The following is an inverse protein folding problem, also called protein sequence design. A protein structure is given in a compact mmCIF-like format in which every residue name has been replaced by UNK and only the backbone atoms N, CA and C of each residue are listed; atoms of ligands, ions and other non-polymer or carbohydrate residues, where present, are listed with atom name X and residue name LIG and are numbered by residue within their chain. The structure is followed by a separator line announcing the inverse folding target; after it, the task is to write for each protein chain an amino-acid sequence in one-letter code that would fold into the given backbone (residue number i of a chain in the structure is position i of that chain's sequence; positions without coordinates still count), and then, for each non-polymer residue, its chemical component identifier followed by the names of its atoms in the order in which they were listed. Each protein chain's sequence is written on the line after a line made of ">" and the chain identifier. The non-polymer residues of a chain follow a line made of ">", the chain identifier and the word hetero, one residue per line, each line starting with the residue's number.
data_IF_070065125473
#
_entry.id   IF_070065125473
#
_cell.length_a   1.000
_cell.length_b   1.000
_cell.length_c   1.000
_cell.angle_alpha   90.00
_cell.angle_beta   90.00
_cell.angle_gamma   90.00
#
_symmetry.space_group_name_H-M   'P 1'
#
loop_
_entity.id
_entity.type
_entity.pdbx_description
1 polymer ?
#
# COMPACT_ATOMS: atom_id res chain seq x y z
N UNK A 1 -28.14 1.00 10.45
CA UNK A 1 -27.86 -0.51 10.50
C UNK A 1 -29.11 -1.84 10.96
N UNK A 2 -29.16 -2.60 10.24
CA UNK A 2 -29.80 -3.84 11.46
C UNK A 2 -28.66 -4.06 12.11
N UNK A 3 -28.54 -4.50 13.02
CA UNK A 3 -27.90 -5.18 14.54
C UNK A 3 -27.42 -6.70 13.93
N UNK A 4 -28.10 -7.21 13.74
CA UNK A 4 -28.37 -8.53 12.81
C UNK A 4 -27.12 -8.60 12.00
N UNK A 5 -27.36 -8.14 11.10
CA UNK A 5 -26.76 -7.75 9.56
C UNK A 5 -24.96 -6.98 10.35
N UNK A 6 -24.96 -6.08 11.24
CA UNK A 6 -23.48 -6.44 11.99
C UNK A 6 -23.02 -7.26 12.44
N UNK A 7 -23.22 -7.94 12.94
CA UNK A 7 -23.21 -9.29 14.05
C UNK A 7 -22.72 -10.39 13.02
N UNK A 8 -22.96 -10.76 12.60
CA UNK A 8 -23.01 -11.50 11.00
C UNK A 8 -21.75 -11.21 10.61
N UNK A 9 -21.34 -9.89 9.56
CA UNK A 9 -20.38 -8.94 9.44
C UNK A 9 -19.47 -9.27 10.58
N UNK A 10 -19.27 -9.24 11.66
CA UNK A 10 -18.03 -9.40 12.72
C UNK A 10 -17.84 -10.61 12.71
N UNK A 11 -18.78 -11.59 13.05
CA UNK A 11 -18.48 -13.48 12.75
C UNK A 11 -17.86 -13.51 11.75
N UNK A 12 -18.02 -13.25 10.27
CA UNK A 12 -17.72 -13.36 9.37
C UNK A 12 -15.90 -12.74 9.36
N UNK A 13 -15.63 -11.44 10.00
CA UNK A 13 -14.38 -11.30 9.98
C UNK A 13 -13.43 -12.16 11.32
N UNK A 14 -13.92 -12.41 12.28
CA UNK A 14 -13.41 -13.31 13.32
C UNK A 14 -13.35 -14.56 12.66
N UNK A 15 -13.90 -15.07 11.77
CA UNK A 15 -13.46 -16.46 11.15
C UNK A 15 -12.53 -15.96 10.27
N UNK A 16 -12.28 -15.19 9.86
CA UNK A 16 -11.14 -14.65 8.50
C UNK A 16 -9.50 -14.53 10.06
N UNK A 17 -9.91 -13.85 10.83
CA UNK A 17 -9.05 -13.61 11.61
C UNK A 17 -7.96 -15.17 12.69
N UNK A 18 -9.14 -15.83 12.21
CA UNK A 18 -8.95 -16.99 13.23
C UNK A 18 -7.89 -18.19 11.60
N UNK A 19 -8.52 -17.89 10.35
CA UNK A 19 -7.34 -18.56 9.96
C UNK A 19 -6.26 -17.86 9.23
N UNK A 20 -6.27 -16.57 9.39
CA UNK A 20 -4.97 -16.04 9.56
C UNK A 20 -4.18 -16.44 10.73
N UNK A 21 -4.08 -16.83 12.25
CA UNK A 21 -3.86 -16.99 13.10
C UNK A 21 -3.28 -18.49 12.75
N UNK A 22 -4.40 -19.14 11.99
CA UNK A 22 -3.60 -20.71 11.69
C UNK A 22 -2.47 -20.37 10.14
N UNK A 23 -2.68 -19.98 9.98
CA UNK A 23 -1.65 -19.86 8.86
C UNK A 23 -0.31 -19.24 9.48
N UNK A 24 -0.35 -17.91 10.61
CA UNK A 24 0.84 -17.76 11.30
C UNK A 24 1.44 -18.71 12.21
N UNK A 25 0.71 -19.66 13.01
CA UNK A 25 1.03 -20.82 13.33
C UNK A 25 2.05 -21.58 12.84
N UNK A 26 1.05 -22.10 11.18
CA UNK A 26 2.00 -22.90 10.50
C UNK A 26 3.31 -22.02 10.07
N UNK A 27 3.03 -20.83 9.41
CA UNK A 27 4.43 -19.98 9.08
C UNK A 27 5.29 -20.21 10.28
N UNK A 28 5.32 -19.98 11.25
CA UNK A 28 6.24 -20.06 13.23
C UNK A 28 6.92 -21.30 12.76
N UNK A 29 6.15 -22.51 12.51
CA UNK A 29 6.69 -23.75 12.52
C UNK A 29 7.04 -24.36 11.38
N UNK A 30 7.56 -23.68 10.24
CA UNK A 30 7.61 -23.88 9.08
C UNK A 30 9.56 -23.54 9.21
N UNK A 31 10.03 -24.30 8.95
CA UNK A 31 11.52 -23.95 8.55
C UNK A 31 12.25 -23.67 7.39
N UNK A 32 12.17 -21.87 7.14
CA UNK A 32 12.53 -21.55 6.10
C UNK A 32 13.38 -22.10 5.07
N UNK A 33 15.05 -22.70 6.06
CA UNK A 33 15.79 -23.17 5.05
C UNK A 33 15.55 -24.37 4.51
N UNK A 34 14.95 -25.37 5.19
CA UNK A 34 14.13 -26.78 4.42
C UNK A 34 13.50 -26.63 3.39
N UNK A 35 12.31 -25.79 3.56
CA UNK A 35 10.72 -25.41 2.97
C UNK A 35 10.85 -24.20 2.44
N UNK A 36 11.62 -23.52 1.66
CA UNK A 36 11.75 -22.44 1.13
C UNK A 36 10.70 -22.17 1.08
N UNK A 37 9.80 -22.42 -0.64
CA UNK A 37 8.65 -22.35 -1.22
C UNK A 37 7.30 -22.26 -0.42
N UNK A 38 7.27 -23.68 0.60
CA UNK A 38 5.98 -23.62 1.47
C UNK A 38 5.97 -22.24 2.43
N UNK A 39 6.97 -22.00 3.11
CA UNK A 39 6.99 -20.71 3.86
C UNK A 39 6.22 -19.34 2.79
N UNK A 40 7.07 -19.58 1.93
CA UNK A 40 6.60 -18.11 0.47
C UNK A 40 5.27 -18.12 0.55
N UNK A 41 4.60 -19.44 0.06
CA UNK A 41 3.33 -19.43 -0.25
C UNK A 41 2.29 -19.37 1.38
N UNK A 42 2.48 -19.72 2.63
CA UNK A 42 2.08 -19.10 3.76
C UNK A 42 2.81 -18.16 4.06
N UNK A 43 3.26 -17.46 3.71
CA UNK A 43 3.52 -16.24 3.96
C UNK A 43 2.80 -15.15 3.10
N UNK A 44 2.59 -15.56 1.99
CA UNK A 44 1.55 -14.46 0.77
C UNK A 44 0.08 -14.86 1.40
N UNK A 45 -0.01 -15.90 1.43
CA UNK A 45 -1.39 -16.41 2.04
C UNK A 45 -1.82 -15.84 3.21
N UNK A 46 -0.92 -15.66 4.42
CA UNK A 46 -0.99 -14.72 5.50
C UNK A 46 -1.07 -12.88 5.09
N UNK A 47 -0.60 -12.65 4.19
CA UNK A 47 -0.58 -11.27 3.92
C UNK A 47 -1.69 -10.69 3.66
N UNK A 48 -2.26 -11.37 2.30
CA UNK A 48 -3.41 -11.71 2.07
C UNK A 48 -4.42 -11.38 2.81
N UNK A 49 -4.56 -12.10 3.46
CA UNK A 49 -5.73 -12.35 4.49
C UNK A 49 -5.37 -11.26 5.39
N UNK A 50 -4.69 -10.57 6.15
CA UNK A 50 -4.49 -9.69 6.64
C UNK A 50 -4.93 -8.15 5.92
N UNK A 51 -4.76 -7.98 4.76
CA UNK A 51 -5.45 -6.70 3.80
C UNK A 51 -6.93 -7.07 3.79
N UNK A 52 -7.16 -8.57 3.38
CA UNK A 52 -8.62 -8.30 3.50
C UNK A 52 -9.18 -8.33 4.70
N UNK A 53 -8.85 -8.76 5.89
CA UNK A 53 -9.67 -8.18 7.13
C UNK A 53 -9.37 -7.01 7.45
N UNK A 54 -8.29 -6.22 7.05
CA UNK A 54 -8.43 -4.36 7.19
C UNK A 54 -9.07 -4.17 6.43
N UNK A 55 -9.25 -4.41 5.57
CA UNK A 55 -10.52 -3.84 4.16
C UNK A 55 -11.98 -4.05 4.76
N UNK A 56 -12.17 -5.10 5.26
CA UNK A 56 -13.75 -5.51 5.68
C UNK A 56 -14.02 -4.80 6.79
N UNK A 57 -12.89 -4.40 7.86
CA UNK A 57 -12.97 -3.83 8.93
C UNK A 57 -13.03 -2.12 8.51
N UNK A 58 -12.69 -1.63 7.38
CA UNK A 58 -13.25 -0.22 7.22
C UNK A 58 -13.96 -0.23 6.01
N UNK A 59 -14.73 -1.26 5.47
CA UNK A 59 -16.49 -0.99 5.36
C UNK A 59 -17.00 -1.45 6.56
N UNK A 60 -16.75 -1.88 7.35
CA UNK A 60 -17.58 -2.28 8.42
C UNK A 60 -17.80 -0.49 9.11
N UNK A 61 -16.78 -0.05 9.33
CA UNK A 61 -16.20 1.09 10.31
C UNK A 61 -17.37 2.13 9.39
N UNK A 62 -17.39 2.50 7.82
CA UNK A 62 -18.03 3.22 7.02
C UNK A 62 -19.47 3.10 7.30
N UNK A 63 -19.99 1.16 7.47
CA UNK A 63 -21.60 0.95 6.88
C UNK A 63 -22.02 1.12 8.61
N UNK A 64 -21.32 1.37 9.74
CA UNK A 64 -21.66 1.42 11.21
C UNK A 64 -21.36 2.29 12.05
N UNK A 65 -20.63 3.36 11.54
CA UNK A 65 -20.29 4.76 12.68
C UNK A 65 -20.64 6.03 11.39
N UNK A 66 -20.35 7.22 12.14
CA UNK A 66 -20.69 8.29 11.69
C UNK A 66 -19.45 8.86 11.24
N UNK A 67 -17.94 8.03 11.11
CA UNK A 67 -16.83 8.36 10.77
C UNK A 67 -17.11 8.59 9.39
N UNK A 68 -16.50 10.07 8.93
CA UNK A 68 -16.40 10.37 7.47
C UNK A 68 -14.89 9.32 7.56
N UNK A 69 -14.91 9.15 5.58
CA UNK A 69 -14.31 8.02 4.95
C UNK A 69 -12.74 8.64 4.94
N UNK A 70 -12.92 9.92 4.56
CA UNK A 70 -11.36 10.70 4.28
C UNK A 70 -10.42 10.66 6.11
N UNK A 71 -11.36 11.12 7.26
CA UNK A 71 -10.63 11.10 8.55
C UNK A 71 -9.89 9.92 8.81
N UNK A 72 -10.45 8.86 8.04
CA UNK A 72 -10.00 7.19 8.72
C UNK A 72 -8.88 6.97 7.94
N UNK A 73 -9.11 7.18 6.55
CA UNK A 73 -8.01 7.15 5.48
C UNK A 73 -6.52 7.75 5.77
N UNK A 74 -7.00 9.20 6.46
CA UNK A 74 -5.69 9.89 6.94
C UNK A 74 -5.05 9.28 8.01
N UNK A 75 -5.87 8.89 9.05
CA UNK A 75 -5.33 7.65 9.96
C UNK A 75 -4.52 6.60 9.91
N UNK A 76 -5.16 5.66 8.76
CA UNK A 76 -4.61 4.34 8.05
C UNK A 76 -3.43 4.96 7.39
N UNK A 77 -3.55 5.67 6.37
CA UNK A 77 -2.09 6.21 5.78
C UNK A 77 -0.85 6.72 6.92
N UNK A 78 -0.96 7.16 8.03
CA UNK A 78 0.06 7.47 9.13
C UNK A 78 0.15 6.24 9.98
N UNK A 79 -0.81 5.28 10.23
CA UNK A 79 -0.50 4.52 10.68
C UNK A 79 0.04 3.03 9.79
N UNK A 80 0.07 3.17 8.23
CA UNK A 80 0.99 2.24 7.60
C UNK A 80 2.09 3.17 7.02
N UNK A 81 2.71 4.30 7.73
CA UNK A 81 3.60 5.02 7.50
C UNK A 81 4.08 5.78 6.22
N UNK A 82 3.07 6.14 5.67
CA UNK A 82 2.97 7.23 4.50
C UNK A 82 3.21 8.46 4.63
N UNK A 83 4.14 9.08 4.38
CA UNK A 83 4.38 10.12 4.71
C UNK A 83 5.19 10.85 3.06
N UNK A 84 4.93 12.34 3.59
CA UNK A 84 5.20 12.88 1.86
C UNK A 84 6.00 14.60 2.63
N UNK A 85 6.93 14.85 1.77
CA UNK A 85 8.04 15.39 2.10
C UNK A 85 7.99 16.04 1.33
N UNK A 86 8.26 18.21 1.03
CA UNK A 86 8.64 18.52 -0.04
C UNK A 86 9.44 19.59 0.34
N UNK A 87 10.71 19.05 0.13
CA UNK A 87 11.61 20.39 0.06
C UNK A 87 12.81 20.48 -1.32
N UNK A 88 12.95 21.82 -1.51
CA UNK A 88 13.64 22.50 -2.78
C UNK A 88 13.11 22.00 -4.40
N UNK A 89 12.31 21.73 -4.21
CA UNK A 89 11.04 21.13 -5.28
C UNK A 89 11.10 19.51 -5.82
N UNK A 90 11.18 18.76 -4.52
CA UNK A 90 11.84 17.63 -4.71
C UNK A 90 10.51 17.29 -3.76
N UNK A 91 9.56 16.65 -4.23
CA UNK A 91 8.26 15.83 -4.04
C UNK A 91 8.72 14.46 -3.30
N UNK A 92 9.29 14.05 -2.12
CA UNK A 92 9.24 12.82 -1.74
C UNK A 92 8.04 12.08 -1.17
N UNK A 93 7.74 11.05 -1.60
CA UNK A 93 6.51 10.18 -0.97
C UNK A 93 7.26 8.84 -0.71
N UNK A 94 7.19 8.70 0.65
CA UNK A 94 7.53 7.35 1.32
C UNK A 94 6.37 6.45 1.26
N UNK A 95 6.42 4.93 0.73
CA UNK A 95 5.42 4.28 0.65
C UNK A 95 5.62 2.98 1.80
N UNK A 96 4.58 2.48 2.64
CA UNK A 96 5.17 1.03 3.28
C UNK A 96 5.75 -0.06 2.73
N UNK A 97 5.39 -0.58 1.83
CA UNK A 97 5.89 -1.65 1.29
C UNK A 97 6.16 -1.45 -0.48
N UNK A 98 7.16 -2.51 -1.03
CA UNK A 98 7.19 -2.44 -2.24
C UNK A 98 5.60 -2.19 -3.62
N UNK A 99 5.93 -1.64 -4.37
CA UNK A 99 4.39 -1.69 -4.92
C UNK A 99 3.59 -2.86 -5.48
N UNK A 100 2.42 -2.85 -5.34
CA UNK A 100 1.70 -4.06 -6.05
C UNK A 100 1.87 -4.58 -7.51
N UNK A 101 2.01 -5.68 -7.78
CA UNK A 101 1.98 -6.36 -9.23
C UNK A 101 0.67 -6.18 -9.68
N UNK A 102 0.87 -5.45 -10.95
CA UNK A 102 -0.69 -5.11 -11.65
C UNK A 102 -1.42 -6.20 -11.82
N UNK A 103 -1.35 -7.30 -11.48
CA UNK A 103 -2.30 -8.43 -11.38
C UNK A 103 -3.20 -8.30 -10.37
N UNK A 104 -2.71 -7.54 -8.93
CA UNK A 104 -3.49 -7.45 -7.55
C UNK A 104 -4.34 -6.21 -7.58
N UNK A 105 -5.25 -6.29 -8.36
CA UNK A 105 -6.57 -5.36 -8.06
C UNK A 105 -7.04 -4.96 -6.46
N UNK A 106 -6.50 -5.91 -5.55
CA UNK A 106 -7.06 -5.44 -4.57
C UNK A 106 -6.19 -4.26 -3.29
N UNK A 107 -4.91 -4.36 -4.37
CA UNK A 107 -4.30 -3.31 -3.54
C UNK A 107 -4.41 -1.88 -3.64
N UNK A 108 -5.36 -1.53 -4.30
CA UNK A 108 -5.27 -0.22 -4.68
C UNK A 108 -5.85 0.85 -3.68
N UNK A 109 -7.12 -0.08 -2.93
CA UNK A 109 -8.06 0.50 -1.93
C UNK A 109 -6.96 0.42 -0.60
N UNK A 110 -6.53 -0.32 -0.42
CA UNK A 110 -5.24 -0.29 0.60
C UNK A 110 -4.17 0.82 0.47
N UNK A 111 -3.52 0.73 -0.10
CA UNK A 111 -2.49 1.66 -0.63
C UNK A 111 -3.10 3.57 -1.22
N UNK A 112 -3.77 2.97 -2.29
CA UNK A 112 -4.09 4.39 -2.95
C UNK A 112 -4.76 5.10 -1.84
N UNK A 113 -5.49 4.69 -1.76
CA UNK A 113 -6.66 5.54 -1.08
C UNK A 113 -5.93 6.14 0.44
N UNK A 114 -5.87 5.75 1.06
CA UNK A 114 -4.57 6.00 2.37
C UNK A 114 -3.77 7.38 1.55
N UNK A 115 -3.29 7.13 0.24
CA UNK A 115 -1.46 7.94 -0.13
C UNK A 115 -2.99 9.08 -0.92
N UNK A 116 -3.80 9.60 -1.24
CA UNK A 116 -4.61 10.24 -1.56
C UNK A 116 -4.87 11.20 -0.49
N UNK A 117 -5.56 10.77 0.37
CA UNK A 117 -5.90 11.39 1.69
C UNK A 117 -4.82 11.87 2.87
N UNK A 118 -3.71 11.24 2.54
CA UNK A 118 -2.06 11.76 2.82
C UNK A 118 -1.84 12.87 2.22
N UNK A 119 -1.87 13.18 0.80
CA UNK A 119 -1.88 13.78 -0.28
C UNK A 119 -2.64 15.40 0.08
N UNK A 120 -3.77 14.74 -0.08
CA UNK A 120 -4.84 16.02 0.60
C UNK A 120 -4.33 16.67 1.78
N UNK A 121 -3.99 15.95 2.59
CA UNK A 121 -3.74 16.64 3.75
C UNK A 121 -2.84 17.92 3.54
N UNK A 122 -1.42 17.03 3.22
CA UNK A 122 -0.58 17.71 2.81
C UNK A 122 -0.50 19.23 2.31
N UNK A 123 -1.04 18.49 1.31
CA UNK A 123 -1.83 19.91 0.16
C UNK A 123 -2.45 21.30 0.62
N UNK A 124 -3.53 20.63 1.87
CA UNK A 124 -3.72 21.94 2.47
C UNK A 124 -2.89 22.43 3.57
N UNK A 125 -2.11 21.95 4.21
CA UNK A 125 -1.12 22.82 5.07
C UNK A 125 0.02 23.07 4.65
N UNK A 126 0.50 22.90 3.43
CA UNK A 126 1.87 23.05 2.74
C UNK A 126 1.30 23.66 1.43
N UNK A 127 2.48 24.69 0.33
CA UNK A 127 1.99 24.36 -0.69
C UNK A 127 2.85 23.43 -1.86
N UNK A 128 2.10 22.47 -2.31
CA UNK A 128 2.77 21.60 -3.16
C UNK A 128 3.29 22.30 -4.58
N UNK A 129 4.20 21.91 -5.04
CA UNK A 129 4.66 22.15 -6.43
C UNK A 129 3.44 21.69 -7.53
N UNK A 130 3.91 22.70 -8.59
CA UNK A 130 3.26 22.12 -10.20
C UNK A 130 4.49 21.99 -10.54
N UNK A 131 4.56 20.89 -11.75
CA UNK A 131 5.33 20.83 -12.20
C UNK A 131 5.01 20.59 -13.68
N UNK A 132 5.48 21.19 -14.53
CA UNK A 132 5.25 20.84 -16.07
C UNK A 132 6.21 19.83 -16.67
N UNK A 133 7.65 19.92 -16.33
CA UNK A 133 8.45 18.92 -16.77
C UNK A 133 9.05 18.34 -15.97
N UNK A 134 8.99 17.17 -15.62
CA UNK A 134 9.08 16.29 -14.32
C UNK A 134 9.51 15.01 -14.60
N UNK A 135 10.70 14.56 -13.64
CA UNK A 135 11.15 12.99 -13.35
C UNK A 135 10.46 12.66 -12.02
N UNK A 136 10.15 11.34 -12.31
CA UNK A 136 9.54 10.24 -11.15
C UNK A 136 10.17 9.68 -11.17
N UNK A 137 10.95 9.15 -10.05
CA UNK A 137 11.81 7.95 -9.81
C UNK A 137 11.34 7.29 -8.34
N UNK A 138 10.93 5.81 -9.23
CA UNK A 138 10.86 4.80 -7.76
C UNK A 138 12.11 4.19 -7.04
N UNK A 139 12.04 4.88 -6.04
CA UNK A 139 13.42 3.84 -5.58
C UNK A 139 12.48 2.77 -4.73
N UNK A 140 13.42 1.48 -4.98
CA UNK A 140 12.76 0.50 -4.06
C UNK A 140 13.50 0.13 -3.14
N UNK A 141 13.42 0.25 -1.97
CA UNK A 141 14.39 -0.13 -1.06
C UNK A 141 14.55 -1.62 -0.49
N UNK A 142 15.69 -2.35 -0.69
CA UNK A 142 15.66 -3.68 -0.11
C UNK A 142 16.63 -4.01 0.67
N UNK A 143 15.85 -4.87 1.75
CA UNK A 143 16.87 -5.49 2.80
C UNK A 143 17.98 -6.18 2.62
N UNK A 144 19.32 -5.84 2.95
CA UNK A 144 20.40 -6.39 2.56
C UNK A 144 20.17 -8.04 2.76
N UNK A 145 19.39 -8.29 3.85
CA UNK A 145 19.36 -9.72 4.37
C UNK A 145 18.62 -10.59 3.32
N UNK A 146 17.83 -9.95 2.37
CA UNK A 146 17.17 -10.91 1.32
C UNK A 146 17.62 -11.10 0.46
N UNK A 147 17.34 -12.29 -0.03
CA UNK A 147 17.83 -13.29 -1.09
C UNK A 147 17.38 -12.03 -2.78
N UNK A 148 18.84 -12.29 -3.64
CA UNK A 148 18.68 -11.24 -4.82
C UNK A 148 17.37 -12.37 -5.35
N UNK A 149 16.78 -13.17 -5.36
CA UNK A 149 16.22 -13.66 -5.87
C UNK A 149 14.48 -12.61 -5.97
N UNK A 150 14.43 -12.32 -5.06
CA UNK A 150 13.28 -11.11 -4.62
C UNK A 150 13.51 -9.89 -4.71
N UNK A 151 14.66 -9.20 -5.54
CA UNK A 151 14.46 -8.21 -6.59
C UNK A 151 13.23 -8.20 -7.52
N UNK A 152 12.51 -7.34 -7.11
CA UNK A 152 11.72 -7.46 -8.12
C UNK A 152 11.55 -7.17 -9.47
N UNK A 153 11.07 -7.03 -10.77
CA UNK A 153 10.86 -7.33 -11.72
C UNK A 153 10.05 -6.02 -12.27
N UNK A 154 10.26 -4.54 -12.65
CA UNK A 154 9.75 -3.49 -12.62
C UNK A 154 8.65 -3.47 -13.59
N UNK A 155 8.74 -4.40 -14.93
CA UNK A 155 7.62 -4.91 -15.67
C UNK A 155 6.48 -5.16 -15.04
N UNK A 156 6.41 -5.61 -14.19
CA UNK A 156 5.33 -6.11 -13.40
C UNK A 156 4.42 -4.74 -12.04
N UNK A 157 4.72 -4.00 -12.12
CA UNK A 157 4.75 -3.28 -10.86
C UNK A 157 3.19 -2.00 -11.67
N UNK A 158 2.52 -1.94 -10.32
CA UNK A 158 1.38 -1.09 -10.57
C UNK A 158 1.89 0.51 -10.67
N UNK A 159 2.70 0.75 -11.16
CA UNK A 159 3.67 2.59 -11.03
C UNK A 159 2.69 3.89 -11.83
N UNK A 160 1.60 2.89 -12.47
CA UNK A 160 0.92 3.33 -13.53
C UNK A 160 -0.17 4.54 -12.77
N UNK A 161 -0.71 3.35 -11.71
CA UNK A 161 -1.89 4.19 -10.87
C UNK A 161 -1.35 5.37 -9.96
N UNK A 162 -0.14 4.90 -9.32
CA UNK A 162 0.70 5.80 -8.85
C UNK A 162 1.45 7.25 -9.25
N UNK A 163 1.28 7.27 -10.67
CA UNK A 163 1.78 7.69 -11.73
C UNK A 163 0.05 8.90 -11.81
N UNK A 164 -0.59 8.64 -12.01
CA UNK A 164 -2.23 8.93 -12.21
C UNK A 164 -2.43 9.58 -10.72
N UNK A 165 -2.15 9.12 -9.57
CA UNK A 165 -2.51 9.78 -8.31
C UNK A 165 -1.87 11.21 -8.47
N UNK A 166 -0.24 11.29 -8.50
CA UNK A 166 0.32 12.22 -8.21
C UNK A 166 0.19 13.37 -9.43
N UNK A 167 0.08 12.74 -10.76
CA UNK A 167 -0.44 13.74 -11.20
C UNK A 167 -1.50 14.84 -11.14
N UNK A 168 -2.43 14.39 -10.59
CA UNK A 168 -3.89 14.73 -10.25
C UNK A 168 -3.60 15.58 -9.16
N UNK A 169 -2.47 15.33 -8.17
CA UNK A 169 -2.25 16.64 -7.31
C UNK A 169 -0.65 17.56 -7.78
N UNK A 170 0.04 17.46 -8.08
CA UNK A 170 1.37 17.52 -8.51
C UNK A 170 1.68 18.28 -9.82
N UNK A 171 1.11 17.47 -10.96
CA UNK A 171 2.09 17.41 -12.72
C UNK A 171 0.90 17.54 -13.23
N UNK A 172 1.54 18.53 -14.25
CA UNK A 172 0.54 18.79 -15.79
C UNK A 172 -0.06 17.45 -16.43
N UNK A 173 0.49 16.81 -16.59
CA UNK A 173 0.13 15.38 -17.47
C UNK A 173 1.27 14.23 -16.86
N UNK A 174 1.06 12.96 -17.09
CA UNK A 174 1.83 12.13 -17.16
C UNK A 174 2.40 11.54 -18.40
N UNK A 175 1.92 11.85 -19.31
CA UNK A 175 2.38 12.12 -20.69
C UNK A 175 3.97 12.03 -20.97
N UNK A 176 4.82 11.29 -21.81
CA UNK A 176 6.38 11.02 -21.30
C UNK A 176 6.81 12.12 -22.57
N UNK A 177 6.16 13.31 -22.46
CA UNK A 177 6.26 14.44 -22.99
C UNK A 177 6.70 15.32 -21.82
N UNK A 178 5.91 15.16 -20.85
CA UNK A 178 6.26 16.06 -19.47
C UNK A 178 6.72 15.46 -18.40
N UNK A 179 6.54 13.70 -18.20
CA UNK A 179 6.79 13.45 -17.25
C UNK A 179 8.16 12.06 -17.61
N UNK A 180 9.03 11.58 -17.06
CA UNK A 180 9.83 10.45 -17.33
C UNK A 180 9.52 10.04 -16.18
N UNK A 181 9.76 8.74 -16.34
CA UNK A 181 9.86 7.27 -15.51
C UNK A 181 11.14 6.86 -15.19
N UNK A 182 11.75 6.88 -13.85
CA UNK A 182 12.34 5.57 -13.95
C UNK A 182 12.44 4.93 -12.13
N UNK A 183 13.24 3.42 -12.74
CA UNK A 183 13.48 2.89 -11.59
C UNK A 183 14.93 2.82 -10.73
N UNK A 184 14.63 2.84 -9.55
CA UNK A 184 16.15 2.25 -8.93
C UNK A 184 15.79 1.43 -7.85
N UNK A 185 16.73 0.25 -7.72
CA UNK A 185 17.15 -0.97 -6.89
C UNK A 185 17.80 -0.34 -6.01
N UNK A 186 17.81 -0.45 -4.63
CA UNK A 186 18.37 0.67 -3.38
C UNK A 186 18.70 -1.08 -2.59
N UNK A 187 19.61 -1.02 -2.38
CA UNK A 187 19.78 -2.23 -1.36
C UNK A 187 20.62 -1.74 0.02
N UNK A 188 19.67 -1.73 1.15
CA UNK A 188 19.80 -0.96 2.51
C UNK A 188 21.69 -1.47 3.01
N UNK A 189 22.33 -0.77 3.09
CA UNK A 189 23.64 -1.39 3.73
C UNK A 189 23.79 -1.25 4.92
#
# INVERSE_FOLDING_TARGET
>A
MDRKLISHRIGSILDDISRLSNALYALDTTDIQRYPDNYETLSIDAALRAERIACRLRHLIYSSTTIRKGDYLQSAGATHGITVNCEDRVLEVTLPCLLPKRKQRQSDEFLLDPLYFVLDQYAREHPLPYYRDCVVCFAQVYDRALPDRRIRDYDNLSEKQLLDLLSSFVMADDTGLLCDAYNLSLIHI
#
